data_IF_699283358330
#
_entry.id   IF_699283358330
#
_cell.length_a   1.000
_cell.length_b   1.000
_cell.length_c   1.000
_cell.angle_alpha   90.00
_cell.angle_beta   90.00
_cell.angle_gamma   90.00
#
_symmetry.space_group_name_H-M   'P 1'
#
loop_
_entity.id
_entity.type
_entity.pdbx_description
1 polymer ?
#
# COMPACT_ATOMS: atom_id res chain seq x y z
N UNK A 1 -72.73 -18.09 -11.75
CA UNK A 1 -71.19 -17.42 -10.65
C UNK A 1 -70.68 -18.49 -10.59
N UNK A 2 -69.45 -18.76 -11.34
CA UNK A 2 -68.70 -19.56 -11.24
C UNK A 2 -66.83 -19.39 -10.80
N UNK A 3 -67.01 -19.90 -10.10
CA UNK A 3 -65.77 -20.39 -9.35
C UNK A 3 -64.95 -20.89 -10.13
N UNK A 4 -63.72 -20.17 -10.75
CA UNK A 4 -62.53 -20.52 -11.51
C UNK A 4 -61.36 -21.42 -10.47
N UNK A 5 -61.09 -22.42 -11.13
CA UNK A 5 -60.51 -23.63 -10.63
C UNK A 5 -58.77 -22.69 -10.14
N UNK A 6 -58.24 -22.88 -8.94
CA UNK A 6 -57.03 -22.00 -8.95
C UNK A 6 -55.75 -22.65 -9.00
N UNK A 7 -56.06 -24.47 -9.81
CA UNK A 7 -54.83 -24.75 -10.88
C UNK A 7 -55.08 -25.11 -11.79
N UNK A 8 -55.33 -24.05 -12.63
CA UNK A 8 -55.14 -23.97 -14.19
C UNK A 8 -53.71 -23.40 -14.70
N UNK A 9 -52.95 -24.28 -15.23
CA UNK A 9 -51.86 -23.84 -15.86
C UNK A 9 -51.23 -22.36 -16.62
N UNK A 10 -52.78 -22.00 -17.57
CA UNK A 10 -52.90 -20.88 -18.55
C UNK A 10 -53.15 -19.75 -17.37
N UNK A 11 -53.70 -19.96 -16.44
CA UNK A 11 -54.46 -18.91 -15.77
C UNK A 11 -53.14 -17.52 -15.33
N UNK A 12 -53.17 -16.42 -15.74
CA UNK A 12 -52.23 -15.17 -15.44
C UNK A 12 -52.13 -14.92 -14.24
N UNK A 13 -51.34 -14.93 -12.83
CA UNK A 13 -51.65 -14.53 -11.98
C UNK A 13 -52.01 -12.95 -11.31
N UNK A 14 -52.99 -12.84 -11.15
CA UNK A 14 -53.17 -11.44 -10.25
C UNK A 14 -52.22 -10.84 -10.22
N UNK A 15 -52.75 -9.50 -9.62
CA UNK A 15 -51.41 -8.23 -9.75
C UNK A 15 -51.32 -8.65 -8.05
N UNK A 16 -51.87 -8.78 -7.33
CA UNK A 16 -52.05 -9.31 -5.97
C UNK A 16 -51.06 -10.24 -5.55
N UNK A 17 -51.28 -11.78 -6.31
CA UNK A 17 -50.42 -13.20 -6.04
C UNK A 17 -48.90 -12.41 -6.50
N UNK A 18 -48.55 -11.58 -7.95
CA UNK A 18 -47.23 -11.68 -8.22
C UNK A 18 -46.62 -10.48 -7.03
N UNK A 19 -47.28 -9.32 -6.45
CA UNK A 19 -47.02 -8.40 -4.96
C UNK A 19 -46.74 -9.85 -3.92
N UNK A 20 -47.63 -10.60 -4.06
CA UNK A 20 -47.26 -11.57 -2.58
C UNK A 20 -46.06 -12.32 -2.97
N UNK A 21 -45.89 -12.59 -4.40
CA UNK A 21 -44.61 -13.79 -4.64
C UNK A 21 -43.44 -12.77 -4.68
N UNK A 22 -43.12 -11.98 -4.86
CA UNK A 22 -42.29 -10.60 -4.75
C UNK A 22 -41.74 -10.27 -3.43
N UNK A 23 -42.74 -10.35 -2.42
CA UNK A 23 -42.62 -9.95 -0.92
C UNK A 23 -41.82 -11.07 -0.22
N UNK A 24 -42.72 -12.27 -0.43
CA UNK A 24 -42.19 -13.42 -0.23
C UNK A 24 -40.70 -13.51 -0.54
N UNK A 25 -40.34 -13.64 -1.69
CA UNK A 25 -38.91 -13.70 -2.29
C UNK A 25 -37.85 -12.54 -1.66
N UNK A 26 -38.41 -11.63 -1.38
CA UNK A 26 -37.64 -10.08 -0.36
C UNK A 26 -37.81 -10.59 0.90
N UNK A 27 -38.48 -11.21 1.66
CA UNK A 27 -38.69 -12.02 2.79
C UNK A 27 -37.53 -13.15 2.76
N UNK A 28 -37.42 -13.90 2.27
CA UNK A 28 -36.54 -15.10 2.10
C UNK A 28 -35.15 -14.62 1.67
N UNK A 29 -34.80 -13.42 1.50
CA UNK A 29 -33.86 -12.90 0.85
C UNK A 29 -33.55 -11.77 2.03
N UNK A 30 -34.17 -11.79 2.94
CA UNK A 30 -33.51 -10.81 4.00
C UNK A 30 -33.30 -11.96 5.05
N UNK A 31 -34.25 -12.84 5.24
CA UNK A 31 -33.86 -13.81 6.36
C UNK A 31 -32.47 -14.81 6.11
N UNK A 32 -32.28 -15.28 4.67
CA UNK A 32 -30.59 -15.40 4.38
C UNK A 32 -29.51 -14.14 4.61
N UNK A 33 -29.67 -12.65 4.69
CA UNK A 33 -28.78 -12.31 5.05
C UNK A 33 -28.63 -12.10 6.32
N UNK A 34 -29.90 -12.14 7.24
CA UNK A 34 -30.19 -12.28 8.85
C UNK A 34 -29.55 -13.62 9.55
N UNK A 35 -29.58 -14.59 8.82
CA UNK A 35 -29.00 -16.26 9.07
C UNK A 35 -27.52 -15.91 8.89
N UNK A 36 -26.87 -15.10 7.51
CA UNK A 36 -25.70 -14.94 7.16
C UNK A 36 -25.00 -14.25 8.44
N UNK A 37 -25.58 -13.02 8.94
CA UNK A 37 -24.83 -12.21 10.00
C UNK A 37 -25.15 -13.01 11.47
N UNK A 38 -25.80 -14.00 12.07
CA UNK A 38 -25.89 -14.36 13.03
C UNK A 38 -24.94 -16.28 12.48
N UNK A 39 -25.04 -16.64 11.47
CA UNK A 39 -23.37 -17.54 11.41
C UNK A 39 -22.72 -17.01 10.11
N UNK A 40 -21.78 -16.16 10.81
CA UNK A 40 -21.33 -16.27 9.53
C UNK A 40 -20.21 -17.51 8.87
N UNK A 41 -20.05 -17.94 8.18
CA UNK A 41 -19.41 -18.80 7.46
C UNK A 41 -18.15 -18.99 7.46
N UNK A 42 -17.46 -20.50 7.98
CA UNK A 42 -16.10 -20.32 8.24
C UNK A 42 -15.29 -19.69 7.16
N UNK A 43 -14.03 -19.62 7.56
CA UNK A 43 -13.56 -18.51 7.16
C UNK A 43 -12.80 -19.91 5.44
N UNK A 44 -13.49 -19.51 4.49
CA UNK A 44 -13.02 -20.21 3.17
C UNK A 44 -11.81 -20.38 3.28
N UNK A 45 -11.12 -21.37 2.90
CA UNK A 45 -9.67 -21.50 2.46
C UNK A 45 -9.67 -20.65 1.53
N UNK A 46 -9.07 -19.83 1.19
CA UNK A 46 -9.33 -18.90 0.18
C UNK A 46 -8.16 -19.20 -1.41
N UNK A 47 -7.58 -20.54 -0.80
CA UNK A 47 -6.79 -21.34 -1.87
C UNK A 47 -5.24 -20.72 -1.93
N UNK A 48 -4.55 -21.17 -2.62
CA UNK A 48 -2.75 -20.76 -2.81
C UNK A 48 -2.64 -19.30 -3.16
N UNK A 49 -1.85 -18.67 -2.46
CA UNK A 49 -1.48 -16.89 -2.16
C UNK A 49 -0.83 -16.74 -4.18
N UNK A 50 -1.25 -15.62 -4.91
CA UNK A 50 -1.81 -15.40 -6.26
C UNK A 50 -0.18 -15.05 -6.55
N UNK A 51 0.51 -15.93 -7.27
CA UNK A 51 2.37 -15.41 -8.00
C UNK A 51 2.89 -14.13 -7.87
N UNK A 52 1.70 -13.31 -8.35
CA UNK A 52 1.74 -11.71 -8.34
C UNK A 52 2.45 -11.09 -6.78
N UNK A 53 1.81 -11.77 -6.10
CA UNK A 53 2.13 -11.45 -4.51
C UNK A 53 3.81 -12.15 -3.95
N UNK A 54 3.56 -13.44 -4.28
CA UNK A 54 4.78 -14.16 -3.43
C UNK A 54 5.86 -14.41 -4.24
N UNK A 55 5.65 -14.14 -5.65
CA UNK A 55 6.91 -14.38 -6.63
C UNK A 55 7.02 -12.83 -7.02
N UNK A 56 6.56 -12.44 -7.65
CA UNK A 56 7.11 -11.00 -8.67
C UNK A 56 7.14 -9.96 -7.77
N UNK A 57 5.86 -9.82 -6.76
CA UNK A 57 5.90 -8.46 -5.87
C UNK A 57 7.21 -8.84 -5.02
N UNK A 58 7.47 -9.52 -4.60
CA UNK A 58 9.04 -9.93 -4.01
C UNK A 58 10.09 -10.26 -4.56
N UNK A 59 10.29 -10.27 -6.08
CA UNK A 59 11.56 -10.25 -6.59
C UNK A 59 12.01 -9.02 -6.69
N UNK A 60 10.43 -8.17 -6.99
CA UNK A 60 10.93 -6.56 -7.27
C UNK A 60 11.19 -5.93 -6.29
N UNK A 61 10.72 -6.22 -4.84
CA UNK A 61 10.90 -6.07 -3.63
C UNK A 61 12.75 -6.07 -3.47
N UNK A 62 12.77 -7.13 -3.99
CA UNK A 62 14.63 -7.78 -3.21
C UNK A 62 15.26 -7.22 -4.00
N UNK A 63 14.98 -7.05 -5.91
CA UNK A 63 15.79 -6.03 -6.28
C UNK A 63 15.75 -4.51 -6.14
N UNK A 64 15.28 -3.87 -5.46
CA UNK A 64 14.95 -2.63 -4.63
C UNK A 64 15.75 -2.78 -3.13
N UNK A 65 15.65 -3.93 -2.76
CA UNK A 65 16.49 -4.07 -1.52
C UNK A 65 18.30 -4.10 -1.79
N UNK A 66 18.50 -4.75 -2.40
CA UNK A 66 19.77 -4.79 -2.89
C UNK A 66 20.36 -3.95 -3.60
N UNK A 67 19.41 -2.51 -4.28
CA UNK A 67 19.74 -1.38 -4.59
C UNK A 67 20.14 -0.32 -3.28
N UNK A 68 19.08 -0.32 -2.58
CA UNK A 68 19.15 0.14 -1.16
C UNK A 68 20.04 0.21 -0.48
N UNK A 69 20.28 -1.14 -0.12
CA UNK A 69 21.24 -2.06 0.68
C UNK A 69 23.02 -1.16 -0.20
N UNK A 70 23.35 -1.49 -1.34
CA UNK A 70 24.42 -0.68 -2.19
C UNK A 70 24.24 0.31 -1.41
N UNK A 71 23.59 1.62 -1.75
CA UNK A 71 23.40 3.17 -1.12
C UNK A 71 23.61 3.01 0.36
N UNK A 72 22.75 2.02 1.01
CA UNK A 72 22.98 2.01 2.67
C UNK A 72 24.84 2.14 2.60
N UNK A 73 25.42 1.10 2.27
CA UNK A 73 26.97 0.48 2.45
C UNK A 73 27.97 1.63 1.50
N UNK A 74 27.11 2.21 0.64
CA UNK A 74 28.16 3.41 -0.25
C UNK A 74 27.97 4.79 0.62
N UNK A 75 26.61 5.21 0.97
CA UNK A 75 26.54 6.23 2.07
C UNK A 75 27.19 6.39 3.22
N UNK A 76 27.28 5.17 4.05
CA UNK A 76 27.72 4.82 5.24
C UNK A 76 29.73 4.68 5.17
N UNK A 77 30.38 4.17 4.17
CA UNK A 77 31.48 4.65 4.16
C UNK A 77 31.96 5.63 3.87
N UNK A 78 31.02 6.60 2.94
CA UNK A 78 31.10 7.90 2.74
C UNK A 78 30.82 8.94 3.78
N UNK A 79 30.06 8.55 5.00
CA UNK A 79 29.20 9.37 5.58
C UNK A 79 29.86 10.56 5.93
N UNK A 80 31.67 10.86 6.35
CA UNK A 80 31.75 11.88 6.68
C UNK A 80 32.36 13.17 5.73
N UNK A 81 32.45 12.60 4.30
CA UNK A 81 32.30 12.94 2.68
C UNK A 81 31.10 13.67 2.58
N UNK A 82 30.04 12.76 3.23
CA UNK A 82 28.74 13.59 3.05
C UNK A 82 28.51 14.78 4.08
N UNK A 83 28.79 14.34 4.97
CA UNK A 83 28.86 15.26 6.09
C UNK A 83 28.96 16.79 5.73
N UNK A 84 30.30 16.87 5.17
CA UNK A 84 31.15 17.97 5.12
C UNK A 84 30.22 18.89 3.93
N UNK A 85 29.80 18.23 2.76
CA UNK A 85 29.19 18.71 1.09
C UNK A 85 28.07 18.65 1.83
N UNK A 86 27.24 18.48 2.49
CA UNK A 86 25.85 18.85 3.29
C UNK A 86 26.26 20.08 4.00
N UNK A 87 26.90 20.18 4.91
CA UNK A 87 27.51 21.22 5.77
C UNK A 87 27.78 22.46 4.85
N UNK A 88 28.25 22.43 3.54
CA UNK A 88 28.89 23.21 2.78
C UNK A 88 27.61 24.16 2.15
N UNK A 89 26.81 23.09 1.54
CA UNK A 89 25.54 23.50 0.85
C UNK A 89 24.56 24.18 1.72
N UNK A 90 24.59 23.89 3.05
CA UNK A 90 23.53 24.29 4.49
C UNK A 90 24.66 25.71 4.30
N UNK A 91 25.75 25.72 4.48
CA UNK A 91 26.08 26.95 4.96
C UNK A 91 25.42 27.94 3.73
N UNK A 92 25.86 27.66 2.44
CA UNK A 92 25.69 27.99 1.47
C UNK A 92 24.05 28.75 1.37
N UNK A 93 22.67 27.66 1.62
CA UNK A 93 21.77 27.82 1.64
C UNK A 93 21.23 29.08 2.42
N UNK A 94 22.27 29.23 3.62
CA UNK A 94 21.93 30.26 4.26
C UNK A 94 22.00 31.41 4.42
N UNK A 95 22.97 31.29 3.58
CA UNK A 95 23.64 32.87 2.91
C UNK A 95 22.68 33.19 1.24
N UNK A 96 22.21 32.53 1.08
CA UNK A 96 21.49 32.56 -0.20
C UNK A 96 20.08 33.60 0.01
N UNK A 97 19.37 32.09 0.96
CA UNK A 97 18.24 32.60 1.53
C UNK A 97 17.70 32.45 2.97
N UNK A 98 18.37 33.35 3.81
CA UNK A 98 18.15 33.57 5.43
C UNK A 98 17.05 33.40 5.68
N UNK A 99 15.64 33.91 4.94
CA UNK A 99 14.71 33.54 5.49
C UNK A 99 13.98 32.23 5.15
N UNK A 100 14.67 31.44 5.05
CA UNK A 100 13.73 30.46 4.57
C UNK A 100 15.37 29.07 4.90
N UNK A 101 16.18 29.54 5.75
CA UNK A 101 17.65 28.44 6.22
C UNK A 101 17.28 28.27 7.43
N UNK A 102 17.87 27.28 8.26
CA UNK A 102 18.01 26.87 9.16
C UNK A 102 18.54 27.64 9.71
N UNK A 103 18.34 28.26 11.34
CA UNK A 103 19.53 28.73 12.12
C UNK A 103 20.73 28.55 11.90
N UNK A 104 21.43 29.77 12.28
CA UNK A 104 23.03 28.90 11.66
C UNK A 104 24.28 28.57 12.94
N UNK A 105 23.59 28.32 13.52
CA UNK A 105 24.00 28.07 14.95
C UNK A 105 23.41 25.96 14.89
N UNK A 106 22.60 25.82 14.10
CA UNK A 106 22.54 24.68 14.20
C UNK A 106 22.48 23.81 12.72
N UNK A 107 23.44 24.32 12.46
CA UNK A 107 23.95 24.00 10.21
C UNK A 107 24.74 22.83 10.76
N UNK A 108 25.96 22.68 11.69
CA UNK A 108 26.71 21.55 12.34
C UNK A 108 25.94 20.47 12.94
N UNK A 109 24.72 20.81 13.41
CA UNK A 109 24.21 19.95 14.17
C UNK A 109 23.50 18.53 13.32
N UNK A 110 22.64 19.77 12.39
CA UNK A 110 21.70 19.43 11.22
C UNK A 110 22.63 18.23 10.20
N UNK A 111 23.89 18.93 9.74
CA UNK A 111 24.30 18.48 8.79
C UNK A 111 25.40 17.03 9.46
N UNK A 112 25.39 16.84 10.62
CA UNK A 112 25.95 15.60 10.98
C UNK A 112 24.51 14.70 11.37
N UNK A 113 23.52 15.02 11.83
CA UNK A 113 22.12 14.34 12.03
C UNK A 113 21.65 13.88 10.96
N UNK A 114 21.45 13.99 9.77
CA UNK A 114 20.55 14.19 8.48
C UNK A 114 21.01 13.26 7.94
N UNK A 115 22.27 12.60 7.60
CA UNK A 115 22.57 11.63 7.18
C UNK A 115 22.78 10.19 7.51
N UNK A 116 23.24 10.38 8.70
CA UNK A 116 23.12 9.20 9.77
C UNK A 116 21.80 8.61 9.76
N UNK A 117 20.59 9.45 9.91
CA UNK A 117 19.07 9.60 10.34
C UNK A 117 18.53 8.58 9.15
N UNK A 118 19.09 9.24 7.83
CA UNK A 118 18.52 8.85 6.35
C UNK A 118 18.64 7.45 6.56
N UNK A 119 20.24 6.84 6.31
CA UNK A 119 21.13 5.89 6.44
C UNK A 119 20.08 4.60 7.40
N UNK A 120 20.01 5.39 8.63
CA UNK A 120 18.84 4.45 9.39
C UNK A 120 17.82 3.79 8.89
N UNK A 121 16.92 5.13 8.71
CA UNK A 121 15.62 4.92 7.89
C UNK A 121 15.62 4.17 6.57
N UNK A 122 16.97 4.38 6.03
CA UNK A 122 16.55 3.02 4.63
C UNK A 122 16.45 1.80 4.58
N UNK A 123 17.58 1.44 6.24
CA UNK A 123 17.04 0.01 6.57
C UNK A 123 15.88 -0.27 7.57
N UNK A 124 15.12 0.65 8.37
CA UNK A 124 13.69 0.68 8.59
C UNK A 124 12.71 0.03 7.88
N UNK A 125 12.55 1.15 6.76
CA UNK A 125 11.99 1.18 5.61
C UNK A 125 11.97 -0.45 5.10
N UNK A 126 13.23 -1.09 4.49
CA UNK A 126 13.15 -2.33 4.30
C UNK A 126 12.54 -3.53 4.67
N UNK A 127 12.98 -3.18 6.46
CA UNK A 127 12.66 -4.11 7.56
C UNK A 127 10.94 -3.96 7.53
N UNK A 128 10.75 -3.11 7.56
CA UNK A 128 9.14 -2.81 7.85
C UNK A 128 8.49 -3.66 6.22
N UNK A 129 8.57 -2.91 5.32
CA UNK A 129 8.29 -3.22 3.71
C UNK A 129 8.38 -4.40 3.40
N UNK A 130 9.14 -5.22 3.66
CA UNK A 130 9.20 -6.87 4.12
C UNK A 130 8.62 -7.15 4.64
N UNK A 131 8.23 -6.92 5.73
CA UNK A 131 7.32 -7.48 7.55
C UNK A 131 5.88 -7.56 6.59
N UNK A 132 5.78 -6.66 5.77
CA UNK A 132 4.23 -6.10 5.51
C UNK A 132 3.73 -7.07 4.23
N UNK A 133 4.52 -6.69 3.30
CA UNK A 133 4.48 -8.00 2.20
C UNK A 133 4.59 -9.30 1.91
N UNK A 134 5.46 -9.54 3.46
CA UNK A 134 5.36 -11.25 4.26
C UNK A 134 3.79 -11.54 5.01
N UNK A 135 3.56 -10.58 5.59
CA UNK A 135 2.58 -10.75 6.40
C UNK A 135 1.21 -10.36 5.49
N UNK A 136 0.93 -9.75 4.86
CA UNK A 136 0.10 -9.57 3.69
C UNK A 136 0.05 -10.81 3.21
N UNK A 137 0.72 -11.42 2.64
CA UNK A 137 0.97 -13.38 2.07
C UNK A 137 0.58 -14.32 3.23
N UNK A 138 0.91 -14.46 4.16
CA UNK A 138 1.04 -15.31 5.10
C UNK A 138 -0.73 -15.20 6.12
N UNK A 139 -0.81 -14.27 6.10
CA UNK A 139 -2.40 -13.69 6.87
C UNK A 139 -3.30 -13.57 6.22
N UNK A 140 -3.60 -13.97 4.90
CA UNK A 140 -4.35 -13.33 4.29
C UNK A 140 -5.21 -11.70 4.31
N UNK A 141 -3.99 -11.30 4.70
CA UNK A 141 -4.53 -9.72 5.42
C UNK A 141 -4.44 -8.37 4.01
N UNK A 142 -5.49 -7.90 3.95
CA UNK A 142 -5.92 -7.04 3.20
C UNK A 142 -5.22 -5.60 4.16
N UNK A 143 -5.02 -5.31 5.12
CA UNK A 143 -4.63 -4.10 6.12
C UNK A 143 -3.30 -4.14 5.79
N UNK A 144 -2.60 -5.53 5.80
CA UNK A 144 -0.60 -5.94 5.85
C UNK A 144 -0.54 -5.44 4.45
N UNK A 145 -1.31 -5.60 3.37
CA UNK A 145 -1.26 -5.19 1.89
C UNK A 145 -1.32 -3.69 2.14
N UNK A 146 -2.27 -2.75 2.51
CA UNK A 146 -2.56 -1.17 2.39
C UNK A 146 -1.35 -0.84 3.02
N UNK A 147 -1.04 -1.50 4.65
CA UNK A 147 0.03 -0.52 4.96
C UNK A 147 1.38 -0.72 4.16
N UNK A 148 1.62 -1.57 3.39
CA UNK A 148 2.61 -2.20 2.78
C UNK A 148 2.55 -0.99 1.27
N UNK A 149 1.39 -1.12 0.89
CA UNK A 149 1.44 0.59 -0.07
C UNK A 149 1.24 1.50 0.65
N UNK A 150 1.25 1.97 1.56
CA UNK A 150 1.66 3.49 2.29
C UNK A 150 2.57 3.25 2.47
N UNK A 151 3.47 2.26 3.17
CA UNK A 151 5.20 2.24 3.64
C UNK A 151 5.77 2.57 1.97
N UNK A 152 5.26 1.91 1.46
CA UNK A 152 5.86 2.16 -0.13
C UNK A 152 6.07 3.13 -0.83
N UNK A 153 4.69 3.79 -0.66
CA UNK A 153 4.71 5.39 -1.26
C UNK A 153 5.77 6.29 -0.06
N UNK A 154 5.51 6.44 1.08
CA UNK A 154 6.27 7.32 1.67
C UNK A 154 7.69 6.93 1.45
N UNK A 155 7.81 6.23 1.20
CA UNK A 155 9.83 5.16 0.90
C UNK A 155 9.82 6.07 -0.72
N UNK A 156 8.68 6.42 -1.37
CA UNK A 156 8.72 6.55 -2.77
C UNK A 156 9.34 8.21 -2.60
N UNK A 157 8.45 8.51 -1.32
CA UNK A 157 8.71 10.15 -1.46
C UNK A 157 10.04 10.12 -0.90
N UNK A 158 10.90 9.88 -0.02
CA UNK A 158 11.79 9.69 0.81
C UNK A 158 12.86 9.60 -0.20
N UNK A 159 13.00 8.66 -1.30
CA UNK A 159 14.56 8.42 -2.28
C UNK A 159 14.75 9.60 -2.42
N UNK A 160 13.98 10.32 -3.14
CA UNK A 160 14.14 11.39 -4.46
C UNK A 160 15.13 12.71 -3.37
N UNK A 161 14.21 13.00 -2.26
CA UNK A 161 15.11 13.60 -1.08
C UNK A 161 16.68 12.96 -0.94
N UNK A 162 16.45 11.38 -0.36
CA UNK A 162 18.01 10.83 -0.40
C UNK A 162 18.80 11.12 -1.23
N UNK A 163 18.31 10.86 -2.50
CA UNK A 163 19.63 11.11 -3.99
C UNK A 163 19.82 12.33 -4.06
N UNK A 164 19.26 13.65 -3.46
CA UNK A 164 19.48 14.77 -3.79
C UNK A 164 20.22 15.47 -2.57
N UNK A 165 20.22 14.72 -1.35
CA UNK A 165 20.52 15.21 -0.31
C UNK A 165 21.95 14.34 0.02
N UNK A 166 22.12 13.38 -0.33
CA UNK A 166 23.09 12.49 -0.16
C UNK A 166 24.22 12.28 -1.08
N UNK A 167 23.74 12.36 -2.62
CA UNK A 167 24.22 11.62 -3.28
C UNK A 167 24.45 12.37 -4.69
N UNK A 168 24.17 13.64 -5.09
CA UNK A 168 24.14 14.15 -5.65
C UNK A 168 25.08 15.53 -5.68
N UNK A 169 26.11 14.98 -5.50
CA UNK A 169 27.43 15.94 -5.19
C UNK A 169 28.03 15.54 -6.28
N UNK A 170 29.36 16.11 -7.01
CA UNK A 170 29.98 16.18 -7.93
C UNK A 170 31.29 15.25 -7.12
N UNK A 171 31.67 15.00 -6.22
CA UNK A 171 32.90 14.16 -5.19
C UNK A 171 32.20 12.82 -5.47
N UNK A 172 30.92 12.62 -5.57
CA UNK A 172 30.50 11.37 -5.26
C UNK A 172 30.43 10.30 -6.73
N UNK A 173 30.44 9.19 -6.31
CA UNK A 173 30.14 8.45 -7.77
C UNK A 173 28.66 8.62 -8.02
N UNK A 174 28.87 9.26 -9.53
CA UNK A 174 27.87 9.54 -10.44
C UNK A 174 26.65 8.18 -10.95
N UNK A 175 26.72 7.42 -10.46
CA UNK A 175 25.87 6.04 -10.66
C UNK A 175 25.16 6.18 -9.52
N UNK A 176 25.13 6.73 -8.06
CA UNK A 176 24.48 6.34 -7.16
C UNK A 176 22.95 7.22 -7.07
N UNK A 177 23.07 7.89 -7.85
CA UNK A 177 21.72 8.73 -8.13
C UNK A 177 20.85 7.84 -9.16
N UNK A 178 21.69 6.95 -10.10
CA UNK A 178 21.09 6.18 -10.96
C UNK A 178 20.54 5.13 -10.42
N UNK A 179 21.29 4.28 -8.98
CA UNK A 179 20.91 3.16 -8.30
C UNK A 179 19.30 3.56 -7.24
N UNK A 180 19.63 4.78 -6.79
CA UNK A 180 18.30 5.56 -6.10
C UNK A 180 16.86 5.45 -7.08
N UNK A 181 17.43 5.53 -8.56
CA UNK A 181 16.17 5.70 -9.31
C UNK A 181 15.74 4.05 -9.65
N UNK A 182 16.48 3.50 -9.93
CA UNK A 182 16.46 1.90 -9.94
C UNK A 182 15.76 1.29 -9.24
N UNK A 183 16.06 1.59 -8.02
CA UNK A 183 15.41 0.75 -6.40
C UNK A 183 13.95 1.75 -6.57
N UNK A 184 13.68 2.78 -6.94
CA UNK A 184 12.65 3.84 -7.01
C UNK A 184 11.46 3.01 -7.96
N UNK A 185 11.84 2.82 -9.21
CA UNK A 185 11.35 2.11 -10.37
C UNK A 185 10.63 0.55 -9.94
N UNK A 186 11.77 -0.17 -9.12
CA UNK A 186 11.36 -1.47 -8.81
C UNK A 186 10.59 -1.46 -7.95
N UNK A 187 9.85 -0.86 -6.37
CA UNK A 187 9.15 -0.45 -5.78
C UNK A 187 8.47 -0.18 -6.64
N UNK A 188 7.98 0.38 -7.40
CA UNK A 188 6.65 0.79 -7.96
C UNK A 188 6.18 -0.51 -8.29
N UNK A 189 7.34 -1.64 -9.60
CA UNK A 189 6.42 -2.50 -9.84
C UNK A 189 6.36 -3.28 -8.69
N UNK A 190 6.85 -3.78 -7.64
CA UNK A 190 6.48 -4.24 -6.08
C UNK A 190 5.27 -3.82 -6.05
N UNK A 191 4.17 -2.73 -5.45
CA UNK A 191 3.41 -2.19 -5.42
C UNK A 191 2.22 -2.69 -6.17
N UNK A 192 2.76 -1.88 -7.60
CA UNK A 192 1.85 -2.38 -8.38
C UNK A 192 1.30 -3.49 -8.91
N UNK A 193 2.33 -4.85 -8.76
CA UNK A 193 2.13 -6.31 -8.28
C UNK A 193 1.56 -6.96 -7.41
N UNK A 194 1.19 -6.04 -6.24
CA UNK A 194 0.16 -6.31 -4.69
C UNK A 194 -1.39 -5.59 -5.18
N UNK A 195 -1.42 -4.72 -6.55
CA UNK A 195 -2.75 -4.01 -6.61
C UNK A 195 -3.51 -5.00 -8.20
N UNK A 196 -2.81 -5.92 -8.49
CA UNK A 196 -3.26 -6.67 -9.42
C UNK A 196 -4.44 -7.29 -9.17
N UNK A 197 -5.75 -7.66 -10.10
CA UNK A 197 -6.67 -7.89 -10.29
C UNK A 197 -6.89 -9.09 -9.03
N UNK A 198 -5.79 -10.17 -9.44
CA UNK A 198 -5.35 -11.51 -9.12
C UNK A 198 -5.39 -11.45 -7.30
N UNK A 199 -4.72 -10.59 -6.96
CA UNK A 199 -4.62 -10.26 -5.59
C UNK A 199 -5.61 -9.41 -4.79
N UNK A 200 -6.19 -8.59 -5.48
CA UNK A 200 -7.51 -7.99 -5.02
C UNK A 200 -8.85 -9.01 -5.20
N UNK A 201 -8.74 -10.35 -5.82
CA UNK A 201 -9.94 -11.03 -5.56
C UNK A 201 -9.34 -12.14 -4.53
N UNK A 202 -8.07 -12.48 -4.28
CA UNK A 202 -8.12 -13.56 -3.62
C UNK A 202 -8.20 -12.72 -2.38
N UNK A 203 -7.85 -11.38 -1.60
CA UNK A 203 -7.83 -10.41 -0.71
C UNK A 203 -8.95 -10.32 0.24
N UNK A 204 -9.32 -10.67 1.35
CA UNK A 204 -10.71 -10.44 1.74
C UNK A 204 -11.62 -9.28 1.60
N UNK A 205 -12.91 -9.53 0.90
CA UNK A 205 -14.05 -8.47 0.74
C UNK A 205 -13.33 -7.05 1.87
N UNK A 206 -13.42 -5.70 1.28
CA UNK A 206 -13.32 -4.71 2.49
C UNK A 206 -15.03 -4.59 3.40
N UNK A 207 -14.48 -4.89 4.85
CA UNK A 207 -15.48 -4.86 5.41
C UNK A 207 -15.98 -3.78 6.00
N UNK A 208 -15.43 -2.53 5.37
CA UNK A 208 -16.19 -1.25 5.35
C UNK A 208 -17.80 -1.36 4.51
N UNK A 209 -18.66 -1.46 5.35
CA UNK A 209 -19.92 -1.45 5.09
C UNK A 209 -19.80 0.31 4.09
N UNK A 210 -20.46 -0.49 2.82
CA UNK A 210 -20.66 0.78 1.62
C UNK A 210 -21.68 1.64 2.39
N UNK A 211 -21.22 3.05 2.42
CA UNK A 211 -22.57 3.84 2.93
C UNK A 211 -23.51 4.02 2.10
N UNK A 212 -23.76 3.49 1.15
CA UNK A 212 -24.80 3.56 -0.12
C UNK A 212 -26.13 2.79 0.35
N UNK A 213 -25.67 1.76 1.17
CA UNK A 213 -26.62 0.79 1.99
C UNK A 213 -27.18 1.60 3.03
N UNK A 214 -26.91 2.07 3.84
CA UNK A 214 -27.11 2.89 5.04
C UNK A 214 -28.72 4.10 4.45
N UNK A 215 -28.43 4.86 3.40
CA UNK A 215 -29.53 5.88 3.00
C UNK A 215 -30.52 5.09 2.35
N UNK A 216 -30.47 3.76 2.54
CA UNK A 216 -31.54 2.97 1.40
C UNK A 216 -32.78 2.15 2.95
N UNK A 217 -32.30 2.44 3.86
CA UNK A 217 -33.39 2.18 5.02
C UNK A 217 -33.18 2.75 6.56
N UNK A 218 -33.76 4.45 5.49
CA UNK A 218 -34.33 5.25 6.62
C UNK A 218 -35.49 5.86 5.76
#
# INVERSE_FOLDING_TARGET
MTMTDPDDPDRVPTQAELDAEDLAAIERRSKDKDEAMLYPSRPVDPGPPPRALTVHARVAFWGAAVAAMVSFVYGLVNIGTIEGLLRDRLREGVASDPRNAAPADRIDSLANFFPVFMLVMIVVFLVVEYALLVGAASHHSRNCRNFYLAAVVVNLLCIPSGIDLLFRYPDLWSAMPIIGWLQFALLVVSALCTIQKSVNRWLPQSTRMRPTRMLRGS
#
